data_IF_493870334996
#
_entry.id   IF_493870334996
#
_cell.length_a   1.000
_cell.length_b   1.000
_cell.length_c   1.000
_cell.angle_alpha   90.00
_cell.angle_beta   90.00
_cell.angle_gamma   90.00
#
_symmetry.space_group_name_H-M   'P 1'
#
loop_
_entity.id
_entity.type
_entity.pdbx_description
1 polymer ?
#
# COMPACT_ATOMS: atom_id res chain seq x y z
N UNK A 1 15.32 2.12 -20.81
CA UNK A 1 14.11 2.74 -20.18
C UNK A 1 13.72 4.11 -20.52
N UNK A 2 14.03 4.43 -21.76
CA UNK A 2 13.60 5.73 -22.61
C UNK A 2 12.17 5.89 -22.15
N UNK A 3 11.44 7.04 -22.03
CA UNK A 3 10.07 7.54 -21.35
C UNK A 3 9.53 6.85 -20.34
N UNK A 4 10.10 6.60 -19.59
CA UNK A 4 10.25 6.71 -17.95
C UNK A 4 10.71 7.59 -17.24
N UNK A 5 10.28 9.11 -16.83
CA UNK A 5 10.57 10.16 -16.20
C UNK A 5 10.81 9.39 -14.77
N UNK A 6 12.33 10.22 -14.50
CA UNK A 6 13.38 9.64 -13.32
C UNK A 6 12.81 10.58 -12.12
N UNK A 7 11.88 11.65 -11.90
CA UNK A 7 10.88 11.86 -10.89
C UNK A 7 9.67 11.71 -10.74
N UNK A 8 9.16 10.66 -11.41
CA UNK A 8 7.98 10.10 -10.67
C UNK A 8 8.07 9.63 -9.65
N UNK A 9 6.90 9.77 -8.66
CA UNK A 9 7.10 8.63 -7.48
C UNK A 9 6.68 6.93 -7.59
N UNK A 10 7.53 6.57 -7.44
CA UNK A 10 7.90 5.44 -7.22
C UNK A 10 7.19 4.29 -7.55
N UNK A 11 6.09 4.03 -7.06
CA UNK A 11 4.69 3.73 -7.48
C UNK A 11 4.20 3.77 -8.94
N UNK A 12 4.31 4.93 -9.25
CA UNK A 12 3.94 5.22 -10.45
C UNK A 12 4.85 4.81 -11.59
N UNK A 13 6.62 4.94 -11.17
CA UNK A 13 7.63 4.84 -11.49
C UNK A 13 7.19 2.97 -12.31
N UNK A 14 7.08 2.29 -11.22
CA UNK A 14 6.98 0.84 -11.13
C UNK A 14 5.80 0.32 -12.14
N UNK A 15 4.31 0.88 -12.26
CA UNK A 15 3.61 0.84 -13.18
C UNK A 15 4.00 1.07 -14.08
N UNK A 16 4.77 2.64 -14.51
CA UNK A 16 4.98 2.52 -15.91
C UNK A 16 5.91 1.95 -16.58
N UNK A 17 7.17 1.25 -15.76
CA UNK A 17 8.52 0.43 -15.97
C UNK A 17 7.98 -0.96 -17.20
N UNK A 18 6.83 -1.68 -16.18
CA UNK A 18 6.31 -2.61 -16.32
C UNK A 18 4.90 -3.05 -17.29
N UNK A 19 4.64 -1.43 -17.68
CA UNK A 19 3.77 -1.29 -18.83
C UNK A 19 4.57 -1.45 -20.06
N UNK A 20 5.78 -1.10 -20.08
CA UNK A 20 7.23 -0.27 -20.81
C UNK A 20 7.54 -1.76 -21.54
N UNK A 21 7.66 -2.31 -20.42
CA UNK A 21 8.32 -3.80 -21.07
C UNK A 21 7.50 -4.82 -21.05
N UNK A 22 6.18 -5.23 -20.95
CA UNK A 22 5.14 -5.40 -21.68
C UNK A 22 5.03 -5.20 -22.65
N UNK A 23 5.01 -4.52 -23.44
CA UNK A 23 4.93 -3.59 -24.63
C UNK A 23 5.71 -4.27 -26.01
N UNK A 24 6.93 -4.95 -25.06
CA UNK A 24 8.27 -5.70 -25.98
C UNK A 24 8.27 -6.97 -25.59
N UNK A 25 6.86 -7.85 -25.14
CA UNK A 25 6.73 -8.99 -24.84
C UNK A 25 7.23 -9.64 -23.21
N UNK A 26 7.60 -8.45 -22.38
CA UNK A 26 8.23 -9.20 -21.33
C UNK A 26 7.29 -8.78 -20.22
N UNK A 27 6.15 -10.25 -19.92
CA UNK A 27 5.40 -10.20 -19.45
C UNK A 27 5.17 -11.66 -18.76
N UNK A 28 4.31 -11.60 -18.32
CA UNK A 28 3.36 -13.38 -17.67
C UNK A 28 2.37 -13.54 -18.19
N UNK A 29 2.46 -14.90 -18.75
CA UNK A 29 1.19 -15.21 -19.27
C UNK A 29 -0.17 -15.04 -18.88
N UNK A 30 -0.23 -14.99 -17.53
CA UNK A 30 -1.32 -14.74 -16.58
C UNK A 30 -1.21 -13.90 -15.33
N UNK A 31 -2.48 -14.08 -14.64
CA UNK A 31 -2.48 -13.15 -12.84
C UNK A 31 -2.11 -14.04 -11.84
N UNK A 32 -2.22 -15.77 -12.51
CA UNK A 32 -2.13 -16.34 -11.28
C UNK A 32 -0.23 -16.34 -10.95
N UNK A 33 -0.05 -16.71 -12.10
CA UNK A 33 1.89 -16.36 -12.26
C UNK A 33 2.24 -15.17 -11.41
N UNK A 34 1.62 -14.02 -11.71
CA UNK A 34 1.87 -12.76 -11.09
C UNK A 34 1.49 -12.77 -9.26
N UNK A 35 0.39 -13.61 -8.92
CA UNK A 35 0.19 -14.04 -7.48
C UNK A 35 1.04 -14.24 -7.08
N UNK A 36 1.55 -15.86 -7.74
CA UNK A 36 1.92 -16.72 -7.00
C UNK A 36 3.75 -15.80 -6.75
N UNK A 37 4.26 -14.88 -7.57
CA UNK A 37 5.35 -13.86 -7.74
C UNK A 37 5.42 -13.56 -6.20
N UNK A 38 4.20 -12.84 -6.40
CA UNK A 38 4.21 -12.13 -4.95
C UNK A 38 4.19 -12.87 -3.47
N UNK A 39 3.53 -13.89 -3.74
CA UNK A 39 3.75 -14.76 -2.35
C UNK A 39 5.09 -15.32 -2.17
N UNK A 40 5.90 -15.50 -3.31
CA UNK A 40 7.34 -15.93 -3.25
C UNK A 40 8.09 -14.61 -2.67
N UNK A 41 7.78 -13.57 -3.19
CA UNK A 41 8.44 -11.80 -2.66
C UNK A 41 8.12 -11.87 -1.27
N UNK A 42 7.25 -12.34 -0.91
CA UNK A 42 6.72 -12.15 0.63
C UNK A 42 7.28 -13.26 1.48
N UNK A 43 6.96 -14.17 0.85
CA UNK A 43 8.46 -15.61 1.61
C UNK A 43 9.64 -15.02 1.98
N UNK A 44 10.31 -14.21 1.18
CA UNK A 44 11.69 -14.23 0.96
C UNK A 44 11.58 -12.64 2.03
N UNK A 45 11.02 -11.63 1.58
CA UNK A 45 10.64 -10.84 2.83
C UNK A 45 10.82 -11.64 4.20
N UNK A 46 10.12 -12.38 4.48
CA UNK A 46 9.96 -13.02 5.91
C UNK A 46 11.16 -13.33 6.46
N UNK A 47 12.09 -14.00 5.84
CA UNK A 47 13.04 -14.59 5.85
C UNK A 47 14.55 -13.90 6.45
N UNK A 48 14.09 -12.44 5.60
CA UNK A 48 15.16 -12.12 5.56
C UNK A 48 14.73 -10.60 7.15
N UNK A 49 13.55 -10.65 7.32
CA UNK A 49 13.23 -10.04 8.68
C UNK A 49 13.82 -10.80 10.09
N UNK A 50 13.74 -12.20 9.59
CA UNK A 50 14.17 -13.00 10.70
C UNK A 50 16.24 -12.93 10.56
N UNK A 51 16.42 -12.87 9.51
CA UNK A 51 18.64 -12.37 9.74
C UNK A 51 18.93 -11.17 10.33
N UNK A 52 17.95 -10.21 9.84
CA UNK A 52 17.81 -8.89 10.59
C UNK A 52 18.75 -8.09 9.87
N UNK A 53 18.84 -8.09 8.85
CA UNK A 53 20.03 -6.95 7.34
C UNK A 53 19.24 -6.28 6.95
N UNK A 54 19.35 -5.22 7.47
CA UNK A 54 18.28 -4.05 6.81
C UNK A 54 17.81 -3.62 5.56
N UNK A 55 19.49 -3.81 4.55
CA UNK A 55 19.76 -3.30 3.47
C UNK A 55 18.98 -4.27 2.66
N UNK A 56 18.91 -5.32 2.96
CA UNK A 56 18.52 -7.13 2.84
C UNK A 56 16.85 -6.62 2.83
N UNK A 57 16.24 -6.38 4.36
CA UNK A 57 14.83 -6.29 4.27
C UNK A 57 13.94 -5.33 3.38
N UNK A 58 14.63 -3.84 3.30
CA UNK A 58 14.47 -3.24 2.73
C UNK A 58 14.26 -3.90 1.11
N UNK A 59 15.38 -4.27 0.74
CA UNK A 59 15.67 -4.95 -1.00
C UNK A 59 13.68 -6.04 -1.34
N UNK A 60 13.79 -6.47 -0.34
CA UNK A 60 12.86 -7.74 -0.38
C UNK A 60 11.83 -6.93 -0.20
N UNK A 61 11.58 -5.88 0.51
CA UNK A 61 10.40 -5.12 1.03
C UNK A 61 10.16 -4.43 -0.54
N UNK A 62 10.90 -3.99 -0.91
CA UNK A 62 11.12 -3.31 -2.43
C UNK A 62 10.32 -4.11 -3.30
N UNK A 63 10.85 -5.72 -3.39
CA UNK A 63 10.68 -6.28 -4.60
C UNK A 63 8.72 -6.97 -4.41
N UNK A 64 8.10 -6.87 -3.26
CA UNK A 64 7.13 -7.50 -2.82
C UNK A 64 6.35 -5.85 -3.59
N UNK A 65 6.36 -4.50 -3.08
CA UNK A 65 5.75 -3.74 -3.65
C UNK A 65 5.69 -3.81 -5.03
N UNK A 66 7.03 -3.96 -5.90
CA UNK A 66 7.16 -3.87 -7.40
C UNK A 66 6.04 -5.16 -7.59
N UNK A 67 5.91 -6.08 -6.86
CA UNK A 67 5.27 -7.38 -7.26
C UNK A 67 4.21 -7.21 -7.11
N UNK A 68 3.61 -6.09 -6.45
CA UNK A 68 1.98 -5.91 -6.22
C UNK A 68 1.54 -5.03 -6.97
N UNK A 69 2.32 -4.11 -7.43
CA UNK A 69 2.07 -3.58 -8.38
C UNK A 69 1.74 -4.29 -10.00
N UNK A 70 2.77 -5.12 -10.07
CA UNK A 70 2.38 -5.74 -11.09
C UNK A 70 1.16 -6.42 -11.35
N UNK A 71 0.64 -7.02 -10.22
CA UNK A 71 -0.59 -7.67 -10.26
C UNK A 71 -1.76 -7.05 -10.39
N UNK A 72 -1.87 -5.79 -9.51
CA UNK A 72 -2.60 -4.31 -10.10
C UNK A 72 -3.02 -4.22 -11.58
N UNK A 73 -2.05 -4.33 -12.03
CA UNK A 73 -2.17 -4.08 -13.78
C UNK A 73 -3.17 -4.97 -14.09
N UNK A 74 -2.52 -6.56 -13.86
CA UNK A 74 -3.36 -7.74 -14.69
C UNK A 74 -4.93 -7.78 -13.86
N UNK A 75 -5.39 -7.02 -12.88
CA UNK A 75 -6.84 -6.81 -12.10
C UNK A 75 -7.21 -5.44 -12.95
N UNK A 76 -6.79 -4.64 -13.47
CA UNK A 76 -6.97 -3.60 -13.90
C UNK A 76 -7.12 -2.49 -12.65
N UNK A 77 -6.20 -2.36 -12.50
CA UNK A 77 -6.08 -1.33 -10.94
C UNK A 77 -5.04 -0.30 -10.88
N UNK A 78 -5.55 1.04 -10.76
CA UNK A 78 -3.97 2.18 -11.02
C UNK A 78 -3.40 1.72 -9.36
N UNK A 79 -2.36 1.05 -9.00
CA UNK A 79 -1.96 1.11 -7.53
C UNK A 79 -2.19 2.37 -7.03
N UNK A 80 -1.77 3.89 -7.81
CA UNK A 80 -1.29 4.81 -7.03
C UNK A 80 -2.77 5.37 -6.51
N UNK A 81 -3.53 5.50 -7.49
CA UNK A 81 -5.16 5.53 -7.65
C UNK A 81 -5.51 4.81 -6.01
N UNK A 82 -5.64 3.72 -6.06
CA UNK A 82 -6.07 2.74 -5.13
C UNK A 82 -5.52 3.43 -3.83
N UNK A 83 -4.26 3.70 -3.54
CA UNK A 83 -3.40 4.10 -2.23
C UNK A 83 -3.55 5.19 -1.75
N UNK A 84 -4.25 6.72 -3.14
CA UNK A 84 -4.91 7.36 -2.71
C UNK A 84 -6.05 7.81 -2.30
N UNK A 85 -6.79 6.63 -2.60
CA UNK A 85 -7.81 6.37 -1.99
C UNK A 85 -8.24 6.29 -0.64
N UNK A 86 -7.37 5.41 -0.67
CA UNK A 86 -7.17 4.88 1.01
C UNK A 86 -6.30 5.63 1.69
N UNK A 87 -5.51 6.26 1.38
CA UNK A 87 -5.33 7.55 2.50
C UNK A 87 -6.43 8.57 2.59
N UNK A 88 -6.85 9.00 1.70
CA UNK A 88 -8.20 9.81 1.35
C UNK A 88 -9.05 9.48 2.66
N UNK A 89 -9.34 8.12 2.55
CA UNK A 89 -10.61 7.43 3.25
C UNK A 89 -10.04 7.88 5.12
N UNK A 90 -8.83 7.30 5.16
CA UNK A 90 -7.86 7.27 6.38
C UNK A 90 -7.98 8.57 7.25
N UNK A 91 -7.34 9.53 5.90
CA UNK A 91 -7.67 10.94 6.65
C UNK A 91 -8.79 11.79 7.36
N UNK A 92 -9.77 11.11 6.60
CA UNK A 92 -11.14 11.33 6.84
C UNK A 92 -12.22 10.43 8.28
N UNK A 93 -11.66 9.63 8.05
CA UNK A 93 -11.84 8.69 9.24
C UNK A 93 -11.12 9.20 10.68
N UNK A 94 -9.99 9.63 10.12
CA UNK A 94 -9.27 10.24 11.51
C UNK A 94 -9.15 11.63 12.17
N UNK A 95 -10.01 12.24 10.95
CA UNK A 95 -11.02 13.57 11.37
C UNK A 95 -11.84 13.51 12.01
N UNK A 96 -12.83 12.51 11.81
CA UNK A 96 -13.81 12.46 12.43
C UNK A 96 -14.04 11.67 14.19
N UNK A 97 -12.72 10.63 14.32
CA UNK A 97 -12.50 10.36 15.24
C UNK A 97 -11.75 11.45 16.26
N UNK A 98 -10.96 12.48 15.84
CA UNK A 98 -10.40 13.90 16.22
C UNK A 98 -11.07 14.83 16.72
N UNK A 99 -12.56 15.13 15.57
CA UNK A 99 -13.61 16.18 16.19
C UNK A 99 -14.62 15.20 17.40
N UNK A 100 -14.59 14.00 17.19
CA UNK A 100 -15.46 13.18 18.15
C UNK A 100 -14.88 13.39 20.23
N UNK A 101 -13.24 13.15 19.77
CA UNK A 101 -12.83 13.26 20.99
C UNK A 101 -12.71 14.55 21.33
N UNK A 102 -12.11 15.68 20.84
CA UNK A 102 -11.91 16.56 21.16
C UNK A 102 -13.56 17.54 22.30
N UNK A 103 -14.71 17.21 21.39
CA UNK A 103 -16.35 17.68 21.23
C UNK A 103 -16.35 16.88 22.86
N UNK A 104 -15.96 15.45 23.49
CA UNK A 104 -16.21 15.28 24.34
C UNK A 104 -15.00 15.72 25.73
N UNK A 105 -14.34 17.00 24.82
CA UNK A 105 -13.33 17.38 26.08
C UNK A 105 -12.11 16.64 26.08
N UNK A 106 -11.41 15.87 25.69
CA UNK A 106 -10.57 14.84 26.31
C UNK A 106 -9.33 15.10 25.05
N UNK A 107 -8.13 14.62 25.44
CA UNK A 107 -7.10 14.94 24.76
C UNK A 107 -7.00 13.64 24.59
N UNK A 108 -6.29 13.16 23.42
CA UNK A 108 -6.17 12.19 22.36
C UNK A 108 -4.61 11.54 22.93
N UNK A 109 -3.62 12.50 23.42
CA UNK A 109 -2.81 12.29 24.04
C UNK A 109 -2.15 11.51 24.86
N UNK A 110 -3.84 11.50 25.92
CA UNK A 110 -3.85 11.09 27.08
C UNK A 110 -4.58 9.29 27.04
N UNK A 111 -4.68 9.12 26.43
CA UNK A 111 -5.93 7.94 25.54
C UNK A 111 -4.86 6.78 25.58
N UNK A 112 -5.30 5.58 25.92
CA UNK A 112 -4.53 4.39 25.28
C UNK A 112 -5.50 4.25 24.09
N UNK A 113 -4.42 3.36 23.43
CA UNK A 113 -4.57 2.27 21.64
C UNK A 113 -6.02 2.36 22.01
N UNK A 114 -6.06 1.17 23.53
CA UNK A 114 -7.94 0.59 23.23
C UNK A 114 -9.07 1.68 23.26
N UNK A 115 -8.49 2.92 24.09
CA UNK A 115 -9.66 3.91 24.15
C UNK A 115 -9.69 4.38 22.81
N UNK A 116 -8.36 4.76 22.27
CA UNK A 116 -8.75 5.51 20.65
C UNK A 116 -9.58 4.83 19.73
N UNK A 117 -9.34 2.97 19.82
CA UNK A 117 -9.74 2.31 19.01
C UNK A 117 -11.82 2.33 19.04
N UNK A 118 -11.87 2.52 20.22
CA UNK A 118 -13.10 2.80 20.42
C UNK A 118 -13.52 3.76 19.36
N UNK A 119 -13.27 4.99 19.47
CA UNK A 119 -13.65 6.03 18.71
C UNK A 119 -13.44 5.72 17.26
N UNK A 120 -12.48 5.09 17.14
CA UNK A 120 -11.92 4.74 15.63
C UNK A 120 -13.31 3.83 14.73
N UNK A 121 -13.46 2.96 15.35
CA UNK A 121 -14.58 1.99 15.01
C UNK A 121 -16.05 2.78 15.01
N UNK A 122 -16.26 3.42 15.64
CA UNK A 122 -17.19 4.81 15.50
C UNK A 122 -17.13 5.51 13.92
N UNK A 123 -16.00 6.15 14.02
CA UNK A 123 -15.73 6.60 12.83
C UNK A 123 -15.83 5.64 11.57
N UNK A 124 -15.32 4.52 11.97
CA UNK A 124 -15.22 4.09 10.14
C UNK A 124 -17.16 3.59 10.07
N UNK A 125 -17.71 3.90 10.82
CA UNK A 125 -19.23 3.29 11.39
C UNK A 125 -19.58 4.46 10.54
N UNK A 126 -19.08 5.80 10.86
CA UNK A 126 -19.81 6.83 10.02
C UNK A 126 -19.17 7.33 8.36
N UNK A 127 -18.54 6.72 8.25
CA UNK A 127 -17.27 6.92 6.75
C UNK A 127 -17.36 5.78 6.73
N UNK A 128 -18.39 5.02 5.79
CA UNK A 128 -18.39 3.97 5.30
C UNK A 128 -17.92 3.54 3.22
N UNK A 129 -17.38 4.53 3.27
CA UNK A 129 -16.83 4.86 1.90
C UNK A 129 -15.71 4.31 1.71
N UNK A 130 -15.22 3.16 0.31
CA UNK A 130 -14.49 2.50 0.19
C UNK A 130 -13.68 2.66 -1.47
#
# INVERSE_FOLDING_TARGET
>A
MEGVPKSLPAIVKAFRIQEKVRGIGFDWDDKTQVWDKLLEEIEELKVEIEKGDNDRIESEFGDVLFALTNYARFINVNPEDALERTNKRFIKRFQIMENEIREKGMDMSEMSLTEMDVYWEKAKMKYLSK
#
